data_IF_737279177313
#
_entry.id   IF_737279177313
#
_cell.length_a   1.000
_cell.length_b   1.000
_cell.length_c   1.000
_cell.angle_alpha   90.00
_cell.angle_beta   90.00
_cell.angle_gamma   90.00
#
_symmetry.space_group_name_H-M   'P 1'
#
loop_
_entity.id
_entity.type
_entity.pdbx_description
1 polymer ?
#
# COMPACT_ATOMS: atom_id res chain seq x y z
N UNK A 1 45.88 -35.15 21.33
CA UNK A 1 44.55 -36.21 21.11
C UNK A 1 43.57 -35.60 21.92
N UNK A 2 42.58 -35.20 20.88
CA UNK A 2 41.49 -34.59 21.69
C UNK A 2 40.54 -34.07 20.79
N UNK A 3 39.19 -35.40 20.30
CA UNK A 3 38.53 -35.46 19.75
C UNK A 3 37.38 -34.85 20.72
N UNK A 4 36.45 -34.17 20.20
CA UNK A 4 34.85 -33.87 20.81
C UNK A 4 34.29 -32.18 20.00
N UNK A 5 34.03 -32.98 19.24
CA UNK A 5 32.81 -32.41 18.23
C UNK A 5 31.64 -31.49 19.19
N UNK A 6 31.37 -30.74 19.98
CA UNK A 6 30.57 -30.06 20.18
C UNK A 6 29.93 -28.81 18.99
N UNK A 7 28.83 -28.71 18.67
CA UNK A 7 28.39 -28.37 17.69
C UNK A 7 27.72 -27.01 18.34
N UNK A 8 28.68 -25.96 18.43
CA UNK A 8 28.06 -24.71 19.57
C UNK A 8 27.00 -23.74 18.65
N UNK A 9 25.53 -24.12 18.42
CA UNK A 9 24.59 -23.36 17.92
C UNK A 9 24.65 -22.17 18.73
N UNK A 10 25.22 -20.99 18.26
CA UNK A 10 24.61 -19.82 18.77
C UNK A 10 23.78 -19.22 19.07
N UNK A 11 22.94 -19.54 20.18
CA UNK A 11 21.83 -18.86 20.59
C UNK A 11 21.64 -17.49 20.53
N UNK A 12 22.57 -16.92 20.25
CA UNK A 12 22.13 -14.97 20.01
C UNK A 12 21.57 -14.73 18.31
N UNK A 13 22.01 -15.91 17.43
CA UNK A 13 21.72 -16.09 16.23
C UNK A 13 20.19 -16.33 15.87
N UNK A 14 20.24 -17.74 16.55
CA UNK A 14 18.91 -18.20 16.67
C UNK A 14 17.57 -16.75 17.42
N UNK A 15 18.28 -16.57 18.52
CA UNK A 15 16.95 -15.45 19.29
C UNK A 15 16.80 -14.15 17.99
N UNK A 16 17.56 -12.99 17.30
CA UNK A 16 17.79 -12.31 16.33
C UNK A 16 16.90 -13.25 15.26
N UNK A 17 16.55 -13.74 14.76
CA UNK A 17 15.91 -14.82 13.80
C UNK A 17 14.87 -14.92 14.06
N UNK A 18 14.50 -15.35 15.27
CA UNK A 18 13.21 -15.75 15.66
C UNK A 18 12.19 -14.04 16.09
N UNK A 19 12.80 -13.31 16.56
CA UNK A 19 12.61 -11.95 16.58
C UNK A 19 12.12 -11.12 15.08
N UNK A 20 13.04 -11.61 14.52
CA UNK A 20 12.81 -10.97 13.19
C UNK A 20 12.03 -11.84 12.57
N UNK A 21 11.28 -13.18 12.12
CA UNK A 21 10.84 -13.60 12.43
C UNK A 21 9.28 -12.83 12.10
N UNK A 22 8.86 -13.15 13.96
CA UNK A 22 7.87 -12.64 14.52
C UNK A 22 7.07 -11.51 13.96
N UNK A 23 8.03 -10.41 14.11
CA UNK A 23 7.70 -9.03 14.06
C UNK A 23 7.71 -9.04 12.23
N UNK A 24 8.29 -9.49 11.02
CA UNK A 24 8.50 -9.54 9.45
C UNK A 24 6.66 -10.26 9.29
N UNK A 25 6.37 -11.36 10.27
CA UNK A 25 5.27 -12.01 10.02
C UNK A 25 3.44 -11.06 10.62
N UNK A 26 3.98 -10.06 11.49
CA UNK A 26 3.56 -9.22 12.00
C UNK A 26 2.69 -7.63 11.19
N UNK A 27 4.22 -7.22 10.70
CA UNK A 27 3.98 -6.50 9.68
C UNK A 27 3.60 -6.76 8.04
N UNK A 28 4.11 -7.88 7.65
CA UNK A 28 3.96 -8.15 6.53
C UNK A 28 4.91 -7.58 4.99
N UNK A 29 6.24 -7.13 6.00
CA UNK A 29 7.15 -6.41 4.94
C UNK A 29 8.76 -7.25 5.48
N UNK A 30 9.04 -8.54 4.09
CA UNK A 30 9.75 -9.04 5.08
C UNK A 30 10.99 -8.33 4.79
N UNK A 31 11.14 -7.62 3.66
CA UNK A 31 12.87 -7.30 2.80
C UNK A 31 13.29 -6.19 3.49
N UNK A 32 12.04 -5.47 4.35
CA UNK A 32 12.21 -4.13 5.08
C UNK A 32 12.90 -4.89 6.69
N UNK A 33 12.28 -5.75 6.57
CA UNK A 33 12.61 -5.91 8.06
C UNK A 33 13.95 -6.73 8.28
N UNK A 34 13.87 -7.67 7.29
CA UNK A 34 15.69 -8.18 7.09
C UNK A 34 16.42 -7.42 7.04
N UNK A 35 16.14 -5.74 6.19
CA UNK A 35 17.51 -4.58 5.92
C UNK A 35 17.71 -4.65 7.75
N UNK A 36 16.36 -3.79 8.04
CA UNK A 36 16.78 -3.24 9.40
C UNK A 36 17.44 -4.37 10.36
N UNK A 37 17.12 -5.45 10.18
CA UNK A 37 17.73 -6.22 11.35
C UNK A 37 19.65 -6.35 11.11
N UNK A 38 19.63 -6.73 9.57
CA UNK A 38 21.17 -6.67 8.90
C UNK A 38 21.58 -5.26 9.42
N UNK A 39 21.12 -4.49 9.34
CA UNK A 39 22.05 -2.88 9.66
C UNK A 39 22.24 -2.65 10.94
N UNK A 40 21.08 -2.74 11.59
CA UNK A 40 21.23 -3.22 13.16
C UNK A 40 22.26 -4.18 13.78
N UNK A 41 22.40 -5.25 13.05
CA UNK A 41 23.79 -6.14 13.32
C UNK A 41 25.13 -6.04 12.74
N UNK A 42 25.46 -5.39 11.75
CA UNK A 42 26.16 -4.37 11.06
C UNK A 42 26.54 -5.82 10.76
N UNK A 43 25.89 -7.40 10.32
CA UNK A 43 26.47 -8.53 9.99
C UNK A 43 25.58 -8.65 8.69
N UNK A 44 26.29 -8.41 7.09
CA UNK A 44 25.73 -8.85 5.91
C UNK A 44 26.03 -10.38 5.70
N UNK A 45 26.71 -11.26 6.29
CA UNK A 45 26.63 -12.62 5.88
C UNK A 45 25.48 -13.50 6.44
N UNK A 46 24.84 -13.12 7.37
CA UNK A 46 23.76 -13.79 7.75
C UNK A 46 22.61 -12.71 6.97
N UNK A 47 22.43 -12.04 6.23
CA UNK A 47 21.28 -11.57 5.47
C UNK A 47 20.33 -12.68 4.76
N UNK A 48 21.33 -13.48 3.82
CA UNK A 48 20.62 -14.42 2.84
C UNK A 48 19.60 -15.90 3.93
N UNK A 49 20.05 -16.36 5.00
CA UNK A 49 19.42 -17.09 6.12
C UNK A 49 18.44 -16.56 6.53
N UNK A 50 18.25 -15.16 7.10
CA UNK A 50 17.40 -14.43 7.56
C UNK A 50 16.03 -13.57 6.61
N UNK A 51 16.76 -13.60 5.53
CA UNK A 51 15.26 -13.43 4.69
C UNK A 51 14.52 -14.40 4.15
N UNK A 52 15.15 -15.63 4.13
CA UNK A 52 14.55 -17.08 3.95
C UNK A 52 13.32 -17.10 5.02
N UNK A 53 14.11 -16.58 6.45
CA UNK A 53 13.20 -16.86 7.44
C UNK A 53 12.10 -16.11 7.51
N UNK A 54 12.22 -14.86 7.57
CA UNK A 54 11.42 -13.90 6.97
C UNK A 54 9.77 -14.07 6.14
N UNK A 55 10.72 -14.77 5.13
CA UNK A 55 9.92 -14.85 3.99
C UNK A 55 8.76 -15.66 4.79
N UNK A 56 9.67 -17.24 4.97
CA UNK A 56 8.42 -17.99 5.56
C UNK A 56 7.35 -17.77 6.62
N UNK A 57 7.94 -17.32 7.19
CA UNK A 57 6.95 -16.52 8.30
C UNK A 57 5.72 -15.42 7.95
N UNK A 58 6.66 -14.40 6.89
CA UNK A 58 5.57 -13.56 5.81
C UNK A 58 4.42 -15.04 5.22
N UNK A 59 4.77 -15.87 4.79
CA UNK A 59 3.90 -16.84 3.61
C UNK A 59 2.99 -17.39 4.48
N UNK A 60 3.49 -18.19 5.84
CA UNK A 60 2.80 -18.53 6.35
C UNK A 60 1.51 -17.95 7.43
N UNK A 61 1.96 -16.62 8.02
CA UNK A 61 0.97 -16.19 8.48
C UNK A 61 -0.49 -15.46 7.42
N UNK A 62 0.11 -15.05 5.97
CA UNK A 62 -0.18 -14.53 4.88
C UNK A 62 -1.93 -15.53 4.70
N UNK A 63 -1.43 -16.73 5.07
CA UNK A 63 -2.43 -18.01 5.29
C UNK A 63 -3.57 -17.59 6.29
N UNK A 64 -3.45 -17.08 7.28
CA UNK A 64 -3.64 -17.13 8.99
C UNK A 64 -4.38 -15.90 8.79
N UNK A 65 -4.30 -15.05 8.88
CA UNK A 65 -4.47 -13.90 8.56
C UNK A 65 -4.05 -12.39 7.59
N UNK A 66 -5.11 -11.74 7.16
CA UNK A 66 -4.60 -10.05 6.79
C UNK A 66 -3.84 -9.33 7.86
N UNK A 67 -2.93 -9.04 6.92
CA UNK A 67 -1.69 -7.96 7.22
C UNK A 67 -2.61 -6.76 8.27
N UNK A 68 -1.57 -6.75 9.55
CA UNK A 68 -2.28 -6.23 10.83
C UNK A 68 -2.13 -4.72 9.90
N UNK A 69 -1.25 -4.07 9.24
CA UNK A 69 -0.98 -2.82 8.88
C UNK A 69 -2.62 -2.30 7.71
N UNK A 70 -2.91 -3.55 6.92
CA UNK A 70 -4.52 -3.06 6.06
C UNK A 70 -5.49 -3.28 7.40
N UNK A 71 -5.23 -3.86 8.33
CA UNK A 71 -6.08 -3.32 9.33
C UNK A 71 -6.24 -2.52 10.16
N UNK A 72 -5.32 -1.54 10.86
CA UNK A 72 -5.14 -0.60 10.61
C UNK A 72 -5.91 0.76 10.25
N UNK A 73 -5.40 0.37 8.75
CA UNK A 73 -6.03 1.41 7.35
C UNK A 73 -7.72 1.41 7.43
N UNK A 74 -8.04 -0.08 7.33
CA UNK A 74 -9.43 0.07 7.46
C UNK A 74 -9.89 0.47 8.41
N UNK A 75 -9.64 0.44 9.84
CA UNK A 75 -10.16 0.78 10.99
C UNK A 75 -9.87 2.05 11.15
N UNK A 76 -9.12 2.85 10.22
CA UNK A 76 -9.28 4.56 10.40
C UNK A 76 -10.12 5.01 8.82
N UNK A 77 -10.78 4.16 8.04
CA UNK A 77 -11.42 4.43 7.32
C UNK A 77 -10.45 5.26 5.61
N UNK A 78 -8.89 4.80 5.78
CA UNK A 78 -8.35 5.23 4.88
C UNK A 78 -8.79 4.73 3.30
N UNK A 79 -8.78 5.39 2.87
CA UNK A 79 -8.95 4.74 1.08
C UNK A 79 -8.39 4.30 0.38
N UNK A 80 -7.46 3.36 1.08
CA UNK A 80 -6.04 2.66 0.63
C UNK A 80 -6.28 1.92 -0.49
N UNK A 81 -5.23 1.64 -2.00
CA UNK A 81 -5.64 1.51 -2.96
C UNK A 81 -4.47 0.35 -2.88
N UNK A 82 -4.29 -1.20 -3.14
CA UNK A 82 -3.97 -1.86 -3.11
C UNK A 82 -2.59 -2.26 -4.48
N UNK A 83 -2.02 -2.97 -4.31
CA UNK A 83 -0.71 -3.17 -5.17
C UNK A 83 -1.31 -3.25 -6.35
N UNK A 84 -2.40 -4.54 -6.51
CA UNK A 84 -3.32 -4.83 -7.33
C UNK A 84 -4.65 -4.99 -7.68
N UNK A 85 -5.64 -4.62 -8.41
CA UNK A 85 -6.88 -4.45 -8.31
C UNK A 85 -7.62 -5.72 -8.55
N UNK A 86 -8.71 -5.48 -7.36
CA UNK A 86 -9.16 -6.79 -7.55
C UNK A 86 -9.91 -7.56 -8.30
N UNK A 87 -9.81 -9.06 -7.88
CA UNK A 87 -9.99 -9.97 -9.57
C UNK A 87 -11.71 -9.65 -9.80
N UNK A 88 -12.47 -8.79 -9.45
CA UNK A 88 -13.95 -8.94 -9.46
C UNK A 88 -13.62 -7.52 -10.55
N UNK A 89 -12.66 -6.47 -11.05
CA UNK A 89 -12.66 -5.55 -11.57
C UNK A 89 -11.93 -5.90 -12.73
N UNK A 90 -11.68 -7.32 -13.15
CA UNK A 90 -10.53 -7.71 -13.93
C UNK A 90 -11.72 -7.55 -15.37
N UNK A 91 -12.81 -7.79 -15.47
CA UNK A 91 -13.73 -8.25 -16.92
C UNK A 91 -14.62 -6.16 -16.56
N UNK A 92 -14.47 -5.49 -15.85
CA UNK A 92 -14.87 -4.16 -15.75
C UNK A 92 -14.14 -3.39 -16.76
N UNK A 93 -14.60 -2.08 -17.08
CA UNK A 93 -14.15 -1.48 -18.20
C UNK A 93 -13.82 0.15 -17.26
N UNK A 94 -13.12 1.07 -17.60
CA UNK A 94 -12.99 2.28 -16.97
C UNK A 94 -14.56 2.76 -16.74
N UNK A 95 -15.46 3.14 -17.75
CA UNK A 95 -16.52 3.44 -17.84
C UNK A 95 -17.86 2.74 -16.63
N UNK A 96 -17.76 1.86 -15.76
CA UNK A 96 -18.26 0.90 -15.24
C UNK A 96 -17.94 1.83 -13.43
N UNK A 97 -16.62 1.82 -13.35
CA UNK A 97 -15.48 2.35 -12.00
C UNK A 97 -15.94 3.79 -12.01
N UNK A 98 -15.62 5.06 -13.34
CA UNK A 98 -15.74 6.05 -12.89
C UNK A 98 -17.24 6.92 -12.63
N UNK A 99 -16.98 8.16 -12.40
CA UNK A 99 -18.37 8.71 -11.75
C UNK A 99 -19.00 9.25 -12.96
N UNK A 100 -20.15 8.70 -13.01
CA UNK A 100 -20.99 9.23 -13.95
C UNK A 100 -21.52 10.62 -14.40
N UNK A 101 -21.39 11.30 -15.37
CA UNK A 101 -21.52 12.61 -15.41
C UNK A 101 -22.99 12.86 -14.61
N UNK A 102 -23.94 12.16 -14.51
CA UNK A 102 -25.43 12.45 -14.54
C UNK A 102 -25.76 12.00 -13.12
N UNK A 103 -24.52 11.43 -12.49
CA UNK A 103 -25.04 11.22 -10.83
C UNK A 103 -25.04 12.64 -9.58
N UNK A 104 -25.83 13.30 -9.84
CA UNK A 104 -25.51 14.14 -8.87
C UNK A 104 -24.07 15.22 -8.07
N UNK A 105 -23.37 14.88 -8.39
CA UNK A 105 -22.30 15.87 -7.69
C UNK A 105 -21.13 16.23 -9.05
N UNK A 106 -21.58 15.32 -10.09
CA UNK A 106 -20.06 16.00 -11.24
C UNK A 106 -21.48 16.46 -12.11
N UNK A 107 -22.55 17.66 -12.19
CA UNK A 107 -23.17 17.92 -13.22
C UNK A 107 -22.23 19.13 -13.81
N UNK A 108 -22.73 19.19 -15.21
CA UNK A 108 -21.66 20.09 -16.14
C UNK A 108 -21.27 21.81 -15.54
N UNK A 109 -21.06 22.11 -14.14
CA UNK A 109 -19.96 23.28 -13.69
C UNK A 109 -18.80 22.99 -13.45
N UNK A 110 -18.30 21.72 -13.40
CA UNK A 110 -17.16 21.29 -12.87
C UNK A 110 -15.73 21.33 -14.41
N UNK A 111 -17.04 22.15 -15.72
CA UNK A 111 -16.24 22.03 -17.06
C UNK A 111 -15.81 23.76 -16.91
N UNK A 112 -14.81 24.06 -16.58
CA UNK A 112 -14.35 25.22 -17.12
C UNK A 112 -14.02 25.86 -18.62
N UNK A 113 -14.87 26.35 -19.40
CA UNK A 113 -14.58 26.55 -20.65
C UNK A 113 -13.47 27.54 -21.15
N UNK A 114 -12.41 27.22 -21.80
CA UNK A 114 -10.98 27.89 -22.07
C UNK A 114 -11.91 29.23 -22.25
N UNK A 115 -13.20 29.54 -23.29
CA UNK A 115 -13.62 30.77 -24.58
C UNK A 115 -14.59 31.40 -23.34
N UNK A 116 -15.77 30.66 -22.28
CA UNK A 116 -16.64 31.06 -22.40
C UNK A 116 -16.80 31.39 -20.73
N UNK A 117 -15.96 30.60 -19.83
CA UNK A 117 -16.25 31.32 -18.55
C UNK A 117 -15.70 32.20 -17.85
N UNK A 118 -16.58 33.00 -16.62
CA UNK A 118 -16.04 33.83 -16.22
C UNK A 118 -15.44 33.55 -14.82
N UNK A 119 -14.79 34.34 -14.42
CA UNK A 119 -13.73 34.06 -13.20
C UNK A 119 -14.66 33.91 -12.07
N UNK A 120 -16.42 34.99 -11.95
CA UNK A 120 -17.54 34.66 -10.86
C UNK A 120 -17.65 33.59 -11.24
N UNK A 121 -18.07 32.81 -12.23
CA UNK A 121 -18.51 31.08 -12.54
C UNK A 121 -17.53 29.87 -11.54
N UNK A 122 -16.09 30.83 -12.08
CA UNK A 122 -15.16 30.04 -11.54
C UNK A 122 -15.17 29.93 -9.83
N UNK A 123 -15.45 30.96 -9.55
CA UNK A 123 -14.95 31.05 -7.57
C UNK A 123 -16.93 30.58 -7.39
N UNK A 124 -17.88 30.49 -7.98
CA UNK A 124 -18.87 30.03 -7.62
C UNK A 124 -19.30 28.38 -7.77
N UNK A 125 -18.18 27.85 -8.54
CA UNK A 125 -18.02 26.51 -8.33
C UNK A 125 -17.41 26.04 -7.53
N UNK A 126 -15.83 26.84 -7.02
CA UNK A 126 -15.25 26.22 -6.19
C UNK A 126 -15.86 26.36 -4.93
N UNK A 127 -16.96 27.42 -4.71
CA UNK A 127 -18.11 27.46 -3.30
C UNK A 127 -18.72 26.33 -3.29
N UNK A 128 -19.48 25.59 -4.13
CA UNK A 128 -20.71 25.06 -4.29
C UNK A 128 -20.16 23.53 -4.62
N UNK A 129 -19.01 23.36 -4.80
CA UNK A 129 -18.26 21.71 -5.12
C UNK A 129 -17.20 21.43 -3.61
N UNK A 130 -16.54 20.37 -2.93
CA UNK A 130 -15.38 20.09 -2.51
C UNK A 130 -14.77 19.59 -3.40
N UNK A 131 -14.96 19.22 -4.36
CA UNK A 131 -14.11 19.00 -5.14
C UNK A 131 -12.51 19.72 -5.39
N UNK A 132 -10.95 18.67 -5.74
CA UNK A 132 -10.03 19.31 -5.81
C UNK A 132 -9.21 19.45 -7.31
N UNK A 133 -10.50 18.81 -7.80
CA UNK A 133 -10.11 18.60 -9.71
C UNK A 133 -10.83 18.87 -10.50
N UNK A 134 -10.62 19.92 -11.48
CA UNK A 134 -11.63 20.58 -12.39
C UNK A 134 -10.97 20.18 -13.91
N UNK A 135 -11.95 19.82 -14.58
CA UNK A 135 -11.51 19.15 -16.43
C UNK A 135 -12.02 20.71 -16.82
N UNK A 136 -10.98 20.75 -18.09
CA UNK A 136 -10.72 22.23 -18.68
C UNK A 136 -11.17 22.26 -20.04
N UNK A 137 -12.39 22.42 -20.44
CA UNK A 137 -12.99 21.95 -22.11
C UNK A 137 -12.76 23.29 -23.23
N UNK A 138 -12.79 22.51 -24.20
CA UNK A 138 -12.45 24.03 -24.93
C UNK A 138 -13.87 25.24 -25.26
N UNK A 139 -15.13 24.33 -25.28
CA UNK A 139 -16.26 24.92 -25.26
C UNK A 139 -17.19 23.78 -24.67
N UNK A 140 -17.96 24.76 -23.80
CA UNK A 140 -19.25 23.96 -23.33
C UNK A 140 -20.50 23.33 -24.00
N UNK A 141 -20.57 23.64 -25.24
CA UNK A 141 -21.23 23.30 -26.05
C UNK A 141 -20.84 22.58 -27.05
N UNK A 142 -21.17 21.11 -27.06
CA UNK A 142 -21.07 20.08 -28.32
C UNK A 142 -20.81 20.68 -30.06
#
# INVERSE_FOLDING_TARGET
RGGGGRGDTDVRFYAVMGGAAAFSGFMRMPLAMTAMFMEITGNTVYTAPLLICCTIAKVVADRITPGNTNFMCRFNDYPLLKEDPPAEFRDRIAMDIMTELDAGYCYVPNMIGLVDSTPEQARDLLESTRHHGFSVVVSREL
#
